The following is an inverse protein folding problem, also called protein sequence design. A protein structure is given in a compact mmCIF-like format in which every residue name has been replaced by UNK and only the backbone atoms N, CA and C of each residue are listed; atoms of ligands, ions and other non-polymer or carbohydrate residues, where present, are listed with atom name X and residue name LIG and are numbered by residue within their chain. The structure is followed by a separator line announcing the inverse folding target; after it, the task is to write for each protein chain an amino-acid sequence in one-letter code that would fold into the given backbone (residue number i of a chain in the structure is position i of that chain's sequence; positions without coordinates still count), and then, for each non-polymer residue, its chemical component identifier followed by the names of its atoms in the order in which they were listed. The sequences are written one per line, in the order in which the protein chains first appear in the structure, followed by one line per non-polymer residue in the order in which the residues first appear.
data_IF_921072230488
#
_entry.id   IF_921072230488
#
_cell.length_a   1.000
_cell.length_b   1.000
_cell.length_c   1.000
_cell.angle_alpha   90.00
_cell.angle_beta   90.00
_cell.angle_gamma   90.00
#
_symmetry.space_group_name_H-M   'P 1'
#
loop_
_entity.id
_entity.type
_entity.pdbx_description
1 polymer ?
#
# COMPACT_ATOMS: atom_id res chain seq x y z
N UNK A 1 -0.56 23.43 10.34
CA UNK A 1 -1.31 22.58 11.37
C UNK A 1 -1.03 21.76 12.40
N UNK A 2 -1.32 21.96 13.57
CA UNK A 2 -0.06 21.26 15.00
C UNK A 2 -0.53 19.38 14.85
N UNK A 3 0.42 18.76 15.24
CA UNK A 3 0.71 17.53 15.29
C UNK A 3 -0.69 17.21 16.63
N UNK A 4 -1.08 15.83 15.63
CA UNK A 4 -2.31 15.27 16.61
C UNK A 4 -1.48 14.24 17.44
N UNK A 5 -2.45 14.06 18.90
CA UNK A 5 -1.79 13.38 19.86
C UNK A 5 -2.38 12.14 19.26
N UNK A 6 -1.22 11.02 19.32
CA UNK A 6 -1.77 9.86 19.13
C UNK A 6 -3.38 9.24 19.71
N UNK A 7 -4.06 8.37 18.81
CA UNK A 7 -4.85 7.80 19.56
C UNK A 7 -4.87 6.39 19.76
N UNK A 8 -5.22 6.26 20.96
CA UNK A 8 -4.44 4.40 21.29
C UNK A 8 -6.03 3.92 22.60
N UNK A 9 -7.17 4.88 22.00
CA UNK A 9 -8.49 4.52 22.98
C UNK A 9 -9.20 3.32 21.84
N UNK A 10 -8.78 3.00 20.69
CA UNK A 10 -9.93 2.52 19.96
C UNK A 10 -10.35 0.94 20.52
N UNK A 11 -11.30 0.77 20.07
CA UNK A 11 -12.22 -0.32 20.48
C UNK A 11 -11.91 -1.78 19.72
N UNK A 12 -10.83 -1.83 18.38
CA UNK A 12 -10.13 -2.62 17.86
C UNK A 12 -8.77 -2.30 17.23
N UNK A 13 -8.38 -3.74 16.36
CA UNK A 13 -6.98 -3.49 16.14
C UNK A 13 -6.77 -3.72 14.57
N UNK A 14 -6.37 -3.01 13.93
CA UNK A 14 -5.92 -2.76 13.00
C UNK A 14 -4.35 -2.88 13.08
N UNK A 15 -3.63 -3.71 11.92
CA UNK A 15 -2.27 -4.35 12.23
C UNK A 15 -1.74 -4.04 11.29
N UNK A 16 -2.10 -3.84 9.84
CA UNK A 16 -0.84 -3.27 8.73
C UNK A 16 -1.62 -3.32 7.93
N UNK A 17 -1.33 -2.37 6.42
CA UNK A 17 -1.56 -2.35 4.89
C UNK A 17 -1.89 -3.82 4.89
N UNK A 18 -2.89 -4.48 4.03
CA UNK A 18 -3.08 -5.72 3.64
C UNK A 18 -2.92 -6.22 2.32
N UNK A 19 -3.64 -5.03 1.71
CA UNK A 19 -4.03 -5.20 -0.21
C UNK A 19 -4.31 -4.15 -1.15
N UNK A 20 -3.88 -3.69 -2.25
CA UNK A 20 -4.41 -2.82 -3.39
C UNK A 20 -5.23 -3.68 -4.56
N UNK A 21 -6.54 -3.25 -4.53
CA UNK A 21 -7.18 -3.49 -5.90
C UNK A 21 -6.77 -2.27 -6.85
N UNK A 22 -6.59 -2.98 -8.11
CA UNK A 22 -6.11 -1.51 -8.96
C UNK A 22 -7.41 -2.70 -10.15
N UNK A 23 -7.50 -1.70 -11.34
CA UNK A 23 -8.02 -1.90 -13.14
C UNK A 23 -6.96 -2.10 -13.61
N UNK A 24 -7.21 -2.78 -14.54
CA UNK A 24 -6.43 -2.92 -15.33
C UNK A 24 -7.26 -3.20 -16.94
N UNK A 25 -6.48 -2.92 -18.09
CA UNK A 25 -7.14 -3.10 -19.29
C UNK A 25 -7.00 -4.16 -19.97
N UNK A 26 -5.70 -4.69 -20.02
CA UNK A 26 -4.82 -6.35 -19.86
C UNK A 26 -4.74 -6.90 -19.31
N UNK A 27 -4.78 -8.00 -18.89
CA UNK A 27 -4.82 -8.84 -17.54
C UNK A 27 -3.25 -9.49 -17.57
N UNK A 28 -3.06 -9.71 -19.34
CA UNK A 28 -1.82 -10.86 -19.51
C UNK A 28 -0.95 -10.05 -19.89
N UNK A 29 -0.45 -8.47 -20.19
CA UNK A 29 0.24 -7.51 -20.35
C UNK A 29 0.86 -6.96 -18.55
N UNK A 30 -0.35 -7.13 -17.74
CA UNK A 30 -0.19 -6.47 -16.81
C UNK A 30 0.54 -7.72 -15.63
N UNK A 31 -0.05 -9.48 -15.96
CA UNK A 31 1.01 -10.60 -15.54
C UNK A 31 2.29 -10.27 -15.87
N UNK A 32 2.71 -9.93 -17.11
CA UNK A 32 3.74 -10.00 -18.13
C UNK A 32 4.75 -9.21 -16.75
N UNK A 33 4.37 -7.67 -16.42
CA UNK A 33 4.41 -7.02 -15.86
C UNK A 33 4.91 -7.13 -14.66
N UNK A 34 4.05 -7.71 -13.53
CA UNK A 34 4.40 -8.17 -12.20
C UNK A 34 5.11 -9.30 -12.04
N UNK A 35 4.59 -10.46 -12.85
CA UNK A 35 5.06 -11.78 -12.78
C UNK A 35 7.01 -11.56 -13.22
N UNK A 36 6.87 -11.32 -14.60
CA UNK A 36 8.35 -11.76 -15.11
C UNK A 36 9.20 -10.39 -15.14
N UNK A 37 8.84 -9.41 -15.15
CA UNK A 37 9.28 -8.37 -14.81
C UNK A 37 9.40 -8.14 -13.38
N UNK A 38 8.54 -7.75 -12.50
CA UNK A 38 9.38 -7.49 -11.11
C UNK A 38 9.04 -8.48 -10.32
N UNK A 39 8.42 -9.93 -10.31
CA UNK A 39 9.02 -11.47 -9.98
C UNK A 39 7.76 -11.43 -8.64
N UNK A 40 6.88 -10.74 -8.69
CA UNK A 40 5.47 -11.10 -8.01
C UNK A 40 5.08 -12.90 -8.35
N UNK A 41 4.53 -13.40 -7.12
CA UNK A 41 3.95 -14.60 -7.17
C UNK A 41 2.09 -14.56 -8.26
N UNK A 42 1.83 -15.28 -9.09
CA UNK A 42 0.50 -14.81 -9.49
C UNK A 42 -0.10 -16.41 -8.73
N UNK A 43 -1.24 -15.93 -7.98
CA UNK A 43 -2.24 -16.63 -7.48
C UNK A 43 -3.47 -17.47 -7.58
N UNK A 44 -3.73 -16.53 -8.66
CA UNK A 44 -5.14 -16.42 -9.34
C UNK A 44 -4.93 -15.83 -10.41
N UNK A 45 -5.69 -16.26 -11.62
CA UNK A 45 -5.94 -15.45 -13.19
C UNK A 45 -7.21 -16.17 -13.44
N UNK A 46 -8.08 -15.29 -14.51
CA UNK A 46 -8.83 -15.80 -14.67
C UNK A 46 -9.20 -14.50 -16.12
N UNK A 47 -10.51 -14.54 -17.05
CA UNK A 47 -11.04 -13.40 -17.73
C UNK A 47 -11.17 -12.23 -17.03
N UNK A 48 -11.07 -12.09 -15.85
CA UNK A 48 -11.83 -10.85 -14.83
C UNK A 48 -10.97 -10.53 -13.95
N UNK A 49 -10.00 -11.37 -13.61
CA UNK A 49 -9.00 -10.82 -12.16
C UNK A 49 -7.63 -11.33 -12.15
N UNK A 50 -6.48 -10.52 -11.85
CA UNK A 50 -5.31 -11.24 -11.93
C UNK A 50 -4.78 -10.98 -10.23
N UNK A 51 -4.40 -12.12 -9.56
CA UNK A 51 -4.17 -11.65 -8.06
C UNK A 51 -2.66 -12.27 -7.64
N UNK A 52 -1.87 -11.22 -7.19
CA UNK A 52 -0.47 -11.27 -7.05
C UNK A 52 0.08 -10.93 -5.60
N UNK A 53 0.93 -11.67 -5.07
CA UNK A 53 1.44 -12.04 -3.83
C UNK A 53 2.99 -11.88 -3.92
N UNK A 54 3.68 -10.94 -2.73
CA UNK A 54 5.35 -11.09 -2.90
C UNK A 54 5.65 -12.29 -2.09
N UNK A 55 7.32 -12.62 -1.91
CA UNK A 55 7.70 -13.66 -1.45
C UNK A 55 7.44 -14.08 0.22
N UNK A 56 7.34 -13.07 1.38
CA UNK A 56 6.91 -13.35 2.48
C UNK A 56 4.97 -13.41 2.53
N UNK A 57 4.53 -13.31 1.76
CA UNK A 57 3.30 -12.95 2.26
C UNK A 57 2.40 -14.17 2.32
N UNK A 58 1.63 -14.35 2.92
CA UNK A 58 0.56 -15.58 3.29
C UNK A 58 -0.58 -15.87 2.78
N UNK A 59 -1.70 -14.28 2.51
CA UNK A 59 -2.36 -14.56 2.25
C UNK A 59 -2.88 -14.27 0.57
N UNK A 60 -3.91 -14.77 0.01
CA UNK A 60 -3.74 -14.91 -1.29
C UNK A 60 -3.36 -14.02 -2.30
N UNK A 61 -3.30 -12.89 -2.21
CA UNK A 61 -2.58 -11.14 -2.82
C UNK A 61 -2.46 -10.19 -1.39
N UNK A 62 -1.51 -9.57 -2.28
CA UNK A 62 -1.40 -7.80 -1.75
C UNK A 62 -1.75 -7.08 -2.92
N UNK A 63 -1.63 -7.65 -3.83
CA UNK A 63 -2.37 -6.78 -5.38
C UNK A 63 -3.19 -7.43 -6.09
N UNK A 64 -4.40 -7.23 -6.16
CA UNK A 64 -5.51 -7.43 -7.19
C UNK A 64 -5.76 -6.55 -8.29
N UNK A 65 -5.79 -6.90 -9.66
CA UNK A 65 -6.22 -6.59 -10.74
C UNK A 65 -7.91 -6.70 -11.30
N UNK A 66 -8.78 -5.86 -11.20
CA UNK A 66 -9.68 -6.05 -11.70
C UNK A 66 -9.69 -5.45 -13.22
N UNK A 67 -10.58 -6.55 -14.44
CA UNK A 67 -10.41 -6.03 -15.85
C UNK A 67 -11.55 -5.33 -15.99
N UNK A 68 -11.30 -4.23 -16.92
CA UNK A 68 -11.92 -3.37 -17.20
C UNK A 68 -11.84 -3.17 -18.40
N UNK A 69 -13.13 -2.67 -19.58
CA UNK A 69 -12.96 -2.76 -20.80
C UNK A 69 -12.68 -0.82 -21.70
N UNK A 70 -12.70 0.03 -20.44
CA UNK A 70 -12.71 1.28 -20.29
C UNK A 70 -10.88 2.21 -21.17
N UNK A 71 -11.04 2.67 -21.78
CA UNK A 71 -9.86 3.21 -22.48
C UNK A 71 -9.05 4.43 -21.46
N UNK A 72 -9.91 4.95 -20.82
CA UNK A 72 -9.64 5.39 -19.64
C UNK A 72 -7.97 5.14 -18.56
N UNK A 73 -7.44 6.16 -17.84
CA UNK A 73 -6.38 5.63 -16.92
C UNK A 73 -6.90 4.51 -15.76
N UNK A 74 -5.75 3.87 -15.79
CA UNK A 74 -6.06 3.02 -14.96
C UNK A 74 -6.77 3.50 -13.28
N UNK A 75 -7.57 2.70 -12.45
CA UNK A 75 -8.08 3.35 -11.29
C UNK A 75 -7.61 2.64 -10.15
N UNK A 76 -7.69 3.54 -8.89
CA UNK A 76 -7.53 2.72 -7.82
C UNK A 76 -9.21 2.09 -7.13
N UNK A 77 -9.56 0.85 -6.69
CA UNK A 77 -10.62 0.14 -6.46
C UNK A 77 -10.98 0.50 -4.98
N UNK A 78 -9.53 -0.01 -4.50
CA UNK A 78 -9.76 -0.08 -2.97
C UNK A 78 -8.04 -0.26 -2.26
N UNK A 79 -8.19 0.30 -1.33
CA UNK A 79 -6.91 0.34 -0.15
C UNK A 79 -7.45 -0.70 1.00
N UNK A 80 -7.15 -1.73 1.01
CA UNK A 80 -7.29 -2.67 2.81
C UNK A 80 -6.12 -3.18 3.22
N UNK A 81 -6.79 -2.88 4.78
CA UNK A 81 -6.28 -2.73 5.39
C UNK A 81 -6.61 -4.22 6.57
N UNK A 82 -5.35 -4.92 7.14
CA UNK A 82 -5.74 -6.17 8.27
C UNK A 82 -6.17 -5.45 9.36
N UNK A 83 -7.55 -6.57 9.81
CA UNK A 83 -7.56 -6.30 11.19
C UNK A 83 -7.25 -7.58 11.82
N UNK A 84 -6.87 -7.81 13.11
CA UNK A 84 -6.91 -8.78 14.24
C UNK A 84 -7.68 -9.70 14.09
N UNK A 85 -8.99 -9.47 14.28
CA UNK A 85 -10.01 -10.97 14.56
C UNK A 85 -11.12 -9.82 13.83
N UNK A 86 -12.85 -10.63 13.39
CA UNK A 86 -13.74 -10.42 12.82
C UNK A 86 -14.51 -10.07 14.17
N UNK A 87 -14.18 -9.47 15.24
CA UNK A 87 -14.58 -9.36 16.35
C UNK A 87 -14.31 -7.68 16.31
N UNK A 88 -12.95 -7.44 15.79
CA UNK A 88 -12.44 -6.05 15.56
C UNK A 88 -13.45 -5.49 14.59
N UNK A 89 -13.39 -5.98 13.31
CA UNK A 89 -14.38 -5.57 12.24
C UNK A 89 -16.01 -5.44 12.64
N UNK A 90 -16.55 -5.84 13.56
CA UNK A 90 -17.27 -5.94 13.51
C UNK A 90 -17.75 -4.36 14.75
N UNK A 91 -16.28 -4.41 15.70
CA UNK A 91 -16.62 -3.06 16.53
C UNK A 91 -16.17 -1.77 16.20
N UNK A 92 -15.16 -1.99 15.21
CA UNK A 92 -15.09 -0.94 14.09
C UNK A 92 -15.95 -0.53 13.08
N UNK A 93 -17.10 -1.67 12.84
CA UNK A 93 -18.00 -0.88 12.10
C UNK A 93 -19.27 -0.14 12.60
N UNK A 94 -19.59 -0.60 14.08
CA UNK A 94 -20.32 0.21 15.29
C UNK A 94 -19.47 1.46 15.72
N UNK A 95 -18.36 1.18 15.74
CA UNK A 95 -17.83 2.51 16.20
C UNK A 95 -17.44 3.69 15.36
N UNK A 96 -17.49 3.53 13.51
CA UNK A 96 -17.37 3.94 12.51
C UNK A 96 -18.85 4.56 12.42
N UNK A 97 -19.87 4.08 12.48
CA UNK A 97 -21.36 4.34 12.16
C UNK A 97 -22.29 5.00 13.78
N UNK A 98 -21.71 5.04 14.71
CA UNK A 98 -21.46 6.41 15.73
C UNK A 98 -20.82 7.61 15.58
N UNK A 99 -19.94 7.68 14.71
CA UNK A 99 -19.40 8.92 14.27
C UNK A 99 -20.04 9.75 12.47
N UNK A 100 -20.73 8.90 12.36
CA UNK A 100 -21.93 9.09 11.21
C UNK A 100 -20.67 8.54 9.90
N UNK A 101 -20.03 7.47 9.96
CA UNK A 101 -19.13 7.61 8.68
C UNK A 101 -20.27 5.91 8.21
N UNK A 102 -20.59 6.15 6.83
CA UNK A 102 -21.05 5.13 6.01
C UNK A 102 -20.23 4.13 5.91
N UNK A 103 -20.40 2.84 7.05
CA UNK A 103 -19.29 1.70 6.81
C UNK A 103 -20.21 0.33 6.91
N UNK A 104 -20.17 -0.62 5.66
CA UNK A 104 -20.52 -1.69 5.36
C UNK A 104 -20.37 -2.99 5.44
N UNK A 105 -20.73 -4.22 5.63
CA UNK A 105 -20.38 -5.00 5.22
C UNK A 105 -19.90 -5.43 3.94
N UNK A 106 -19.44 -5.93 3.03
CA UNK A 106 -19.32 -6.58 1.54
C UNK A 106 -19.01 -7.98 1.43
N UNK A 107 -18.87 -8.90 0.66
CA UNK A 107 -18.50 -9.82 -0.36
C UNK A 107 -17.78 -9.79 -0.99
N UNK A 108 -16.46 -9.84 -1.29
CA UNK A 108 -14.62 -10.13 -1.60
C UNK A 108 -14.36 -11.57 -2.51
N UNK A 109 -13.99 -11.02 -3.63
CA UNK A 109 -13.13 -12.43 -3.54
C UNK A 109 -12.07 -12.89 -3.06
N UNK A 110 -11.63 -14.51 -2.30
CA UNK A 110 -11.08 -14.66 -1.37
C UNK A 110 -10.50 -14.02 -0.02
N UNK A 111 -11.41 -12.97 0.14
CA UNK A 111 -11.05 -12.72 1.62
C UNK A 111 -12.55 -12.74 2.08
N UNK A 112 -12.38 -13.18 3.81
CA UNK A 112 -13.37 -13.68 4.65
C UNK A 112 -14.32 -11.77 4.71
N UNK A 113 -14.87 -12.10 6.45
CA UNK A 113 -15.85 -10.81 6.21
C UNK A 113 -14.90 -9.65 5.93
N UNK A 114 -15.82 -8.16 5.65
CA UNK A 114 -15.02 -7.87 4.78
C UNK A 114 -15.88 -6.04 4.84
N UNK A 115 -15.23 -5.39 5.84
CA UNK A 115 -15.69 -3.92 6.02
C UNK A 115 -15.51 -2.55 5.25
N UNK A 116 -16.34 -2.41 4.34
CA UNK A 116 -16.14 -1.48 3.14
C UNK A 116 -16.48 0.20 3.67
N UNK A 117 -15.86 1.28 3.69
CA UNK A 117 -15.87 2.44 3.77
C UNK A 117 -15.25 3.63 2.62
N UNK A 118 -15.51 4.83 2.54
CA UNK A 118 -14.82 6.06 1.72
C UNK A 118 -14.70 6.70 2.65
N UNK A 119 -13.18 7.24 2.96
CA UNK A 119 -12.11 8.14 3.77
C UNK A 119 -12.16 9.31 3.43
N UNK A 120 -12.29 10.39 4.53
CA UNK A 120 -12.21 11.53 4.46
C UNK A 120 -12.42 12.35 2.77
N UNK A 121 -11.24 11.69 2.30
CA UNK A 121 -10.79 12.22 1.24
C UNK A 121 -11.12 12.01 -0.17
N UNK A 122 -12.51 11.04 -0.13
CA UNK A 122 -12.72 10.41 -1.19
C UNK A 122 -11.85 8.42 -1.38
N UNK A 123 -11.14 8.45 -0.63
CA UNK A 123 -10.51 6.60 -0.80
C UNK A 123 -11.03 5.75 -0.28
N UNK A 124 -11.36 5.29 -1.37
CA UNK A 124 -12.77 3.26 -1.24
C UNK A 124 -11.52 2.40 -0.01
N UNK A 125 -11.95 2.51 0.92
CA UNK A 125 -10.87 1.89 2.00
C UNK A 125 -11.89 0.74 2.45
N UNK A 126 -11.22 -0.44 2.66
CA UNK A 126 -11.54 -1.99 2.89
C UNK A 126 -10.73 -2.42 3.86
N UNK A 127 -11.38 -3.28 5.06
CA UNK A 127 -10.65 -4.10 5.60
C UNK A 127 -11.14 -5.38 6.32
N UNK A 128 -10.62 -6.17 6.43
CA UNK A 128 -10.36 -7.59 6.71
C UNK A 128 -9.90 -8.09 7.50
N UNK A 129 -10.29 -8.98 8.39
CA UNK A 129 -9.51 -9.79 8.97
C UNK A 129 -8.71 -11.71 8.95
N UNK A 130 -9.20 -11.94 7.47
CA UNK A 130 -9.15 -13.01 7.34
C UNK A 130 -9.25 -12.76 5.71
N UNK A 131 -8.25 -13.87 5.03
CA UNK A 131 -7.71 -13.74 3.67
C UNK A 131 -7.41 -15.32 3.03
N UNK A 132 -7.69 -15.96 2.08
CA UNK A 132 -7.28 -17.32 1.89
C UNK A 132 -6.00 -17.53 2.18
N UNK A 133 -5.50 -18.58 1.95
CA UNK A 133 -4.08 -18.69 2.62
C UNK A 133 -3.05 -19.26 1.59
N UNK A 134 -1.97 -19.17 1.65
CA UNK A 134 -1.26 -20.07 0.62
C UNK A 134 0.02 -20.02 1.62
N UNK A 135 0.95 -21.20 1.42
CA UNK A 135 2.01 -21.10 1.85
C UNK A 135 2.76 -19.96 1.08
N UNK A 136 4.44 -19.28 2.31
CA UNK A 136 4.79 -18.60 2.11
C UNK A 136 5.89 -19.43 1.40
N UNK A 137 7.29 -18.02 0.33
CA UNK A 137 8.01 -18.93 -0.12
C UNK A 137 9.16 -18.00 0.23
N UNK A 138 8.78 -17.86 1.49
CA UNK A 138 10.40 -17.68 2.05
C UNK A 138 11.78 -18.51 1.97
N UNK A 139 11.66 -19.84 2.27
CA UNK A 139 12.18 -20.65 1.88
C UNK A 139 12.62 -21.68 0.62
N UNK A 140 12.20 -20.82 -0.16
CA UNK A 140 11.92 -21.33 -1.90
C UNK A 140 12.84 -20.73 -2.76
N UNK A 141 13.95 -20.05 -2.15
CA UNK A 141 14.97 -19.28 -3.18
C UNK A 141 15.18 -19.62 -4.41
N UNK A 142 14.67 -20.63 -5.02
CA UNK A 142 14.69 -20.92 -6.48
C UNK A 142 13.27 -20.37 -7.38
N UNK A 143 12.67 -20.15 -6.79
CA UNK A 143 11.48 -18.99 -6.80
C UNK A 143 11.38 -17.62 -6.55
N UNK A 144 12.46 -17.17 -6.49
CA UNK A 144 12.86 -15.74 -5.93
C UNK A 144 13.27 -14.65 -7.10
N UNK A 145 12.09 -14.32 -7.95
CA UNK A 145 12.51 -13.42 -9.43
C UNK A 145 12.80 -12.11 -9.01
N UNK A 146 12.86 -11.41 -10.28
CA UNK A 146 12.69 -9.89 -10.03
C UNK A 146 13.65 -9.40 -9.50
N UNK A 147 13.38 -8.49 -8.69
CA UNK A 147 13.68 -7.84 -7.38
C UNK A 147 13.91 -8.28 -6.08
N UNK A 148 13.29 -9.36 -6.06
CA UNK A 148 12.74 -10.33 -4.72
C UNK A 148 12.31 -9.65 -3.78
N UNK A 149 11.06 -9.09 -4.32
CA UNK A 149 9.49 -8.45 -3.99
C UNK A 149 9.38 -9.05 -2.57
N UNK A 150 9.51 -8.96 -1.48
CA UNK A 150 9.30 -9.81 -0.14
C UNK A 150 7.82 -9.66 0.38
N UNK A 151 7.61 -8.12 0.46
CA UNK A 151 6.28 -7.78 0.79
C UNK A 151 5.23 -6.39 0.74
N UNK A 152 4.36 -5.89 0.13
CA UNK A 152 3.55 -4.89 0.22
C UNK A 152 4.08 -4.06 1.52
N UNK A 153 4.68 -2.97 1.69
CA UNK A 153 4.74 -2.32 2.48
C UNK A 153 4.23 -0.93 3.06
N UNK A 154 3.44 -0.61 1.58
CA UNK A 154 3.07 1.00 1.48
C UNK A 154 2.07 1.35 0.34
N UNK A 155 1.31 2.32 0.55
CA UNK A 155 0.55 3.24 -0.39
C UNK A 155 0.76 4.49 -0.26
N UNK A 156 1.13 5.64 -1.37
CA UNK A 156 0.86 6.76 -0.93
C UNK A 156 -0.17 7.24 -1.53
N UNK A 157 -1.40 8.30 -1.40
CA UNK A 157 -1.89 9.01 -1.73
C UNK A 157 -1.68 10.36 -2.04
N UNK A 158 -1.89 10.84 -3.52
CA UNK A 158 -2.08 12.56 -3.21
C UNK A 158 -3.66 13.15 -3.11
N UNK A 159 -3.57 13.85 -2.30
CA UNK A 159 -4.89 14.45 -2.26
C UNK A 159 -4.57 16.15 -1.51
N UNK A 160 -5.45 16.79 -1.69
CA UNK A 160 -5.51 18.04 -1.29
C UNK A 160 -5.73 18.73 0.63
N UNK A 161 -6.36 17.40 0.41
CA UNK A 161 -6.64 17.85 2.38
C UNK A 161 -5.79 16.77 2.96
N UNK A 162 -4.71 17.40 3.68
CA UNK A 162 -4.05 16.44 4.49
C UNK A 162 -4.82 16.73 5.79
N UNK A 163 -4.80 17.60 6.41
CA UNK A 163 -5.63 17.10 7.71
C UNK A 163 -7.33 16.38 7.57
N UNK A 164 -7.75 16.42 6.72
CA UNK A 164 -9.04 15.50 7.03
C UNK A 164 -8.42 13.78 6.86
N UNK A 165 -7.27 13.59 5.99
CA UNK A 165 -7.25 12.38 6.33
C UNK A 165 -6.13 12.09 7.68
N UNK A 166 -5.19 13.22 7.72
CA UNK A 166 -4.27 12.37 8.97
C UNK A 166 -5.49 12.42 10.43
N UNK A 167 -6.18 13.26 10.18
CA UNK A 167 -7.71 13.04 10.98
C UNK A 167 -7.68 11.80 11.48
N UNK A 168 -8.54 11.11 10.41
CA UNK A 168 -9.20 9.95 10.30
C UNK A 168 -8.55 8.89 10.71
N UNK A 169 -7.21 9.04 10.12
CA UNK A 169 -6.18 7.62 10.41
C UNK A 169 -5.68 7.82 11.75
N UNK A 170 -5.11 8.67 12.04
CA UNK A 170 -5.09 9.07 13.79
C UNK A 170 -6.08 8.34 14.49
N UNK A 171 -7.27 8.43 14.16
CA UNK A 171 -8.90 8.30 15.09
C UNK A 171 -8.94 6.93 14.70
N UNK A 172 -8.23 6.07 13.99
CA UNK A 172 -8.34 4.73 13.40
C UNK A 172 -7.43 4.07 13.75
N UNK A 173 -6.36 4.68 14.86
CA UNK A 173 -5.24 4.98 15.50
C UNK A 173 -3.61 4.31 14.54
N UNK A 174 -3.72 4.94 13.92
CA UNK A 174 -2.66 4.73 12.63
C UNK A 174 -1.72 6.10 13.36
N UNK A 175 -0.27 5.84 13.91
CA UNK A 175 0.99 6.86 13.98
C UNK A 175 1.61 7.59 13.30
N UNK A 176 1.80 8.81 13.18
CA UNK A 176 2.54 9.27 12.53
C UNK A 176 4.17 9.06 12.36
N UNK A 177 4.88 8.63 11.74
CA UNK A 177 6.53 8.34 11.70
C UNK A 177 6.93 9.75 11.69
N UNK A 178 6.28 10.05 10.38
CA UNK A 178 7.64 11.17 10.07
C UNK A 178 6.46 11.94 8.71
N UNK A 179 6.95 13.42 8.91
CA UNK A 179 6.05 14.48 8.27
C UNK A 179 7.04 15.29 7.49
N UNK A 180 6.18 15.93 6.35
CA UNK A 180 7.00 17.33 5.76
C UNK A 180 6.07 18.61 6.00
N UNK A 181 6.75 19.59 6.54
CA UNK A 181 6.47 20.79 6.55
C UNK A 181 7.11 21.88 5.89
N UNK A 182 6.01 23.39 5.18
CA UNK A 182 7.05 24.38 5.19
C UNK A 182 7.95 24.95 6.10
N UNK A 183 9.43 25.10 5.32
CA UNK A 183 10.15 25.86 6.35
C UNK A 183 9.90 26.97 7.15
N UNK A 184 10.26 27.10 8.97
CA UNK A 184 10.07 27.61 9.30
C UNK A 184 8.12 28.47 9.41
N UNK A 185 7.44 27.27 8.97
CA UNK A 185 5.98 26.97 9.57
C UNK A 185 5.06 25.75 10.42
N UNK A 186 4.26 25.87 10.56
CA UNK A 186 3.51 24.61 10.62
C UNK A 186 2.82 23.80 9.33
N UNK A 187 2.93 24.41 8.75
CA UNK A 187 2.12 23.87 7.15
C UNK A 187 2.11 22.74 7.04
N UNK A 188 1.89 21.80 7.46
CA UNK A 188 2.12 20.28 6.89
C UNK A 188 1.60 20.16 5.66
N UNK A 189 2.53 19.18 5.27
CA UNK A 189 1.51 18.96 3.37
C UNK A 189 2.12 17.48 3.01
N UNK A 190 2.58 16.46 3.76
CA UNK A 190 2.52 14.86 4.06
C UNK A 190 2.78 14.39 5.12
N UNK A 191 1.90 13.00 5.35
CA UNK A 191 2.10 12.93 6.60
C UNK A 191 2.28 10.77 6.03
N UNK A 192 3.14 10.34 7.18
CA UNK A 192 3.82 9.26 6.99
C UNK A 192 2.91 8.54 8.53
N UNK A 193 2.25 7.65 7.76
CA UNK A 193 1.41 7.13 8.81
C UNK A 193 1.68 5.27 8.64
N UNK A 194 1.44 4.91 9.98
CA UNK A 194 2.01 3.35 10.19
C UNK A 194 1.06 2.47 11.62
N UNK A 195 0.86 1.35 11.19
CA UNK A 195 0.86 0.45 12.11
C UNK A 195 1.91 -0.44 12.35
N UNK A 196 2.62 -0.79 11.53
CA UNK A 196 3.59 -1.99 11.13
C UNK A 196 5.20 -1.02 12.11
N UNK A 197 5.93 -1.63 12.36
CA UNK A 197 7.44 -0.42 13.26
C UNK A 197 8.13 -0.39 11.98
N UNK A 198 7.43 0.16 10.72
CA UNK A 198 8.26 0.83 9.77
C UNK A 198 7.66 2.31 10.10
N UNK A 199 8.27 3.08 9.14
CA UNK A 199 7.66 4.29 8.62
C UNK A 199 6.62 4.50 8.21
N UNK A 200 5.35 3.62 7.65
CA UNK A 200 4.54 3.67 6.99
C UNK A 200 3.53 2.66 6.81
N UNK A 201 2.66 2.69 6.62
CA UNK A 201 1.58 1.52 6.00
C UNK A 201 0.61 3.06 5.18
N UNK A 202 0.32 3.88 5.49
CA UNK A 202 -0.42 4.62 4.03
C UNK A 202 0.63 6.37 4.50
N UNK A 203 0.34 6.55 3.20
CA UNK A 203 1.39 7.88 2.96
C UNK A 203 -0.02 8.93 2.46
N UNK A 204 -0.01 10.01 2.70
CA UNK A 204 -0.87 11.19 2.17
C UNK A 204 0.03 12.40 2.04
N UNK A 205 0.67 12.64 0.77
CA UNK A 205 0.84 14.02 0.27
C UNK A 205 0.34 14.84 -0.35
N UNK A 206 -0.18 16.02 0.13
CA UNK A 206 -0.65 17.05 -1.41
C UNK A 206 -0.56 17.29 -2.30
N UNK A 207 -1.41 17.24 -3.10
CA UNK A 207 -1.48 17.36 -4.82
C UNK A 207 -2.74 17.15 -5.05
N UNK A 208 -2.73 17.52 -6.43
CA UNK A 208 -3.99 16.90 -7.20
C UNK A 208 -5.00 15.19 -6.96
N UNK A 209 -6.00 14.90 -6.15
CA UNK A 209 -6.69 14.09 -5.65
C UNK A 209 -7.89 13.87 -5.16
N UNK A 210 -8.04 12.70 -4.77
CA UNK A 210 -7.87 11.60 -4.56
C UNK A 210 -7.03 11.39 -5.37
N UNK A 211 -5.74 10.79 -5.33
CA UNK A 211 -4.95 9.43 -6.47
C UNK A 211 -3.67 9.04 -5.98
N UNK A 212 -4.22 7.67 -6.25
CA UNK A 212 -3.23 6.35 -5.63
C UNK A 212 -2.19 7.16 -6.47
N UNK A 213 -0.74 7.74 -5.61
CA UNK A 213 0.48 8.20 -6.14
C UNK A 213 1.19 6.61 -6.82
N UNK A 214 1.47 5.22 -5.57
CA UNK A 214 1.99 4.44 -5.97
C UNK A 214 1.92 3.81 -5.28
N UNK A 215 1.83 2.03 -5.37
CA UNK A 215 1.90 1.21 -4.38
C UNK A 215 3.68 0.27 -4.26
N UNK A 216 4.11 0.61 -2.96
CA UNK A 216 5.34 0.10 -2.56
C UNK A 216 5.08 -1.32 -2.13
N UNK A 217 6.47 -1.92 -2.56
CA UNK A 217 7.00 -3.22 -2.72
C UNK A 217 8.30 -2.80 -1.85
N UNK A 218 8.42 -3.68 -0.53
CA UNK A 218 10.43 -4.36 -0.03
C UNK A 218 10.70 -5.07 -0.36
N UNK A 219 12.39 -4.79 -0.41
CA UNK A 219 13.44 -5.85 -1.51
C UNK A 219 14.32 -5.48 -0.12
N UNK A 220 14.79 -6.92 -0.20
CA UNK A 220 16.04 -7.25 1.18
C UNK A 220 17.05 -6.38 1.13
N UNK A 221 17.56 -5.71 0.14
CA UNK A 221 18.79 -4.70 -0.37
C UNK A 221 18.86 -4.47 -1.60
N UNK A 222 20.04 -3.04 -1.54
CA UNK A 222 20.01 -2.23 -2.63
C UNK A 222 20.15 -2.94 -4.18
N UNK A 223 21.11 -3.99 -3.68
CA UNK A 223 21.35 -4.77 -5.03
C UNK A 223 20.40 -5.71 -5.46
N UNK A 224 19.49 -6.30 -4.55
CA UNK A 224 17.95 -6.61 -5.59
C UNK A 224 17.12 -5.33 -6.51
N UNK A 225 17.23 -3.74 -5.58
CA UNK A 225 16.14 -3.01 -6.58
C UNK A 225 17.17 -2.61 -8.01
N UNK A 226 18.54 -2.38 -7.85
CA UNK A 226 19.27 -2.36 -8.98
C UNK A 226 19.17 -4.24 -9.90
N UNK A 227 19.19 -5.04 -9.37
CA UNK A 227 19.00 -6.29 -10.46
C UNK A 227 17.32 -6.51 -11.04
N UNK A 228 16.46 -5.71 -10.12
CA UNK A 228 14.96 -5.85 -10.89
C UNK A 228 15.16 -5.02 -11.83
N UNK A 229 15.91 -3.91 -12.50
CA UNK A 229 15.80 -3.49 -12.85
C UNK A 229 16.70 -3.58 -14.27
N UNK A 230 17.47 -4.39 -13.79
CA UNK A 230 18.60 -5.09 -15.11
C UNK A 230 17.46 -6.30 -15.51
N UNK A 231 16.50 -7.20 -14.35
CA UNK A 231 15.70 -7.99 -15.44
C UNK A 231 14.75 -7.13 -16.11
N UNK A 232 14.07 -5.93 -15.68
CA UNK A 232 13.07 -5.24 -16.56
C UNK A 232 13.70 -4.95 -17.38
N UNK A 233 14.75 -4.17 -18.14
CA UNK A 233 15.58 -3.76 -19.13
C UNK A 233 15.49 -5.32 -19.97
N UNK A 234 16.11 -6.48 -20.08
CA UNK A 234 16.28 -7.61 -19.81
C UNK A 234 14.94 -8.05 -21.09
N UNK A 235 14.04 -7.71 -20.15
CA UNK A 235 12.62 -7.90 -20.80
C UNK A 235 11.71 -7.01 -21.94
N UNK A 236 12.49 -5.92 -22.46
CA UNK A 236 12.31 -4.98 -23.04
C UNK A 236 11.34 -4.60 -22.39
N UNK A 237 11.11 -4.12 -21.24
CA UNK A 237 10.33 -3.43 -20.10
C UNK A 237 11.10 -1.99 -19.74
N UNK A 238 12.40 -1.86 -20.17
CA UNK A 238 13.41 -0.18 -19.67
C UNK A 238 12.71 1.24 -19.97
N UNK A 239 11.58 1.30 -20.26
CA UNK A 239 10.99 2.74 -20.81
C UNK A 239 9.86 2.63 -19.29
N UNK A 240 9.38 1.17 -18.87
CA UNK A 240 8.12 1.47 -17.73
C UNK A 240 8.89 2.26 -16.72
N UNK A 241 10.13 2.40 -16.35
CA UNK A 241 11.29 2.67 -15.21
C UNK A 241 10.95 4.60 -15.08
N UNK A 242 10.28 5.13 -14.44
CA UNK A 242 9.37 6.34 -14.53
C UNK A 242 10.28 7.11 -13.71
N UNK A 243 11.20 6.68 -12.68
CA UNK A 243 12.15 7.18 -12.26
C UNK A 243 13.41 6.62 -11.79
N UNK A 244 14.83 7.06 -12.02
CA UNK A 244 15.69 6.00 -11.97
C UNK A 244 16.08 5.87 -10.87
N UNK A 245 17.21 4.63 -9.99
CA UNK A 245 17.46 4.63 -8.89
C UNK A 245 18.02 5.81 -8.00
N UNK A 246 17.43 6.12 -6.91
CA UNK A 246 17.53 7.41 -6.08
C UNK A 246 17.41 6.87 -4.43
N UNK A 247 17.55 8.07 -3.64
CA UNK A 247 17.37 7.90 -1.71
C UNK A 247 16.72 9.30 -1.92
N UNK A 248 15.51 8.52 -1.36
CA UNK A 248 14.76 9.45 -0.40
C UNK A 248 15.68 10.00 0.88
N UNK A 249 15.44 11.51 1.04
CA UNK A 249 15.37 11.74 2.12
C UNK A 249 14.80 11.36 3.31
N UNK A 250 13.20 11.10 3.17
CA UNK A 250 12.50 10.61 4.08
C UNK A 250 12.44 9.18 4.15
N UNK A 251 12.66 8.83 5.26
CA UNK A 251 12.57 7.29 5.61
C UNK A 251 13.96 6.56 5.23
N UNK A 252 14.87 7.32 4.89
CA UNK A 252 16.20 6.72 3.83
C UNK A 252 15.88 5.38 2.89
N UNK A 253 15.00 5.45 2.09
CA UNK A 253 14.29 4.58 1.14
C UNK A 253 15.42 4.94 0.26
N UNK A 254 16.19 3.56 -0.24
CA UNK A 254 16.32 3.82 -1.92
C UNK A 254 15.58 3.20 -2.99
N UNK A 255 15.33 3.58 -3.92
CA UNK A 255 14.00 3.19 -4.57
C UNK A 255 14.34 3.48 -5.92
N UNK A 256 13.45 3.04 -6.97
CA UNK A 256 12.79 2.62 -8.36
C UNK A 256 11.14 2.88 -8.35
N UNK A 257 10.79 3.78 -8.92
CA UNK A 257 9.67 4.08 -9.47
C UNK A 257 9.13 3.11 -11.03
N UNK A 258 8.33 2.09 -11.08
CA UNK A 258 7.83 1.46 -12.37
C UNK A 258 6.40 2.54 -12.96
N UNK A 259 6.20 2.60 -13.90
CA UNK A 259 4.77 2.23 -14.68
C UNK A 259 4.26 1.41 -15.39
N UNK A 260 3.21 0.52 -14.67
CA UNK A 260 2.84 -0.91 -15.40
C UNK A 260 1.84 -0.34 -16.73
N UNK A 261 0.74 -1.10 -17.37
CA UNK A 261 0.62 -1.27 -18.44
C UNK A 261 -0.77 -0.33 -18.67
N UNK A 262 -1.23 0.15 -17.55
CA UNK A 262 -2.52 0.84 -17.29
C UNK A 262 -2.07 2.06 -16.39
N UNK A 263 -0.58 2.42 -16.56
CA UNK A 263 -0.15 3.78 -16.07
C UNK A 263 -0.62 3.94 -14.25
N UNK A 264 -0.58 2.74 -13.35
CA UNK A 264 -0.26 2.91 -11.85
C UNK A 264 0.90 2.71 -11.79
N UNK A 265 1.77 3.51 -10.81
CA UNK A 265 2.92 3.34 -10.41
C UNK A 265 3.10 2.39 -9.52
N UNK A 266 4.19 1.59 -9.72
CA UNK A 266 4.72 0.82 -8.59
C UNK A 266 6.26 1.44 -7.98
N UNK A 267 6.95 0.96 -6.63
CA UNK A 267 7.62 1.43 -5.85
C UNK A 267 8.37 -0.07 -5.89
N UNK A 268 9.79 0.24 -6.01
CA UNK A 268 10.32 -1.02 -5.68
C UNK A 268 11.26 -0.55 -4.41
N UNK A 269 11.62 -0.73 -3.26
CA UNK A 269 12.92 0.13 -2.35
C UNK A 269 12.96 -0.93 -1.63
N UNK A 270 13.99 -0.01 -0.72
CA UNK A 270 14.81 -1.10 0.71
C UNK A 270 15.87 0.04 1.51
N UNK A 271 16.17 -0.02 2.36
CA UNK A 271 16.96 0.54 3.40
C UNK A 271 16.00 1.79 4.64
N UNK A 272 14.88 1.95 4.58
CA UNK A 272 14.19 2.66 5.23
C UNK A 272 14.39 1.99 6.89
N UNK A 273 14.17 2.70 7.17
CA UNK A 273 14.65 2.66 9.13
C UNK A 273 13.60 2.15 10.11
N UNK A 274 13.36 1.56 10.78
CA UNK A 274 12.38 1.04 11.79
C UNK A 274 12.04 1.84 12.72
N UNK A 275 10.48 2.47 13.03
CA UNK A 275 10.05 3.02 14.17
C UNK A 275 9.85 1.98 15.46
N UNK A 276 10.81 1.63 16.12
CA UNK A 276 10.94 0.90 17.59
C UNK A 276 9.93 1.22 19.06
N UNK A 277 10.51 2.41 18.97
CA UNK A 277 9.72 3.23 20.37
C UNK A 277 8.76 3.53 20.20
N UNK A 278 7.84 3.05 21.24
CA UNK A 278 6.17 3.59 21.19
C UNK A 278 6.28 5.33 21.50
N UNK A 279 7.14 5.60 22.06
CA UNK A 279 7.34 7.10 22.45
C UNK A 279 8.05 7.68 21.13
N UNK A 280 8.51 7.19 20.35
CA UNK A 280 9.09 7.97 18.86
C UNK A 280 8.30 9.31 18.85
N UNK A 281 8.99 10.35 18.47
CA UNK A 281 9.20 11.48 18.35
C UNK A 281 8.88 11.58 16.89
N UNK A 282 7.61 11.91 15.65
CA UNK A 282 7.47 12.29 14.34
C UNK A 282 8.96 12.70 13.90
N UNK A 283 9.94 12.86 13.10
CA UNK A 283 10.70 13.13 12.31
C UNK A 283 9.99 14.28 11.50
N UNK A 284 10.60 15.48 11.43
CA UNK A 284 10.20 16.23 10.38
C UNK A 284 11.38 16.17 9.37
N UNK A 285 10.65 16.97 8.03
CA UNK A 285 12.15 16.83 6.94
C UNK A 285 11.33 18.43 6.66
#
# INVERSE_FOLDING_TARGET
MPLLTPNTDMPFNITRISHVVLTSRDLDATRYFYESGLGLEVTFHDSERLTLRAIEEQGMFSLMFEKVADDGPGTCRSVGYRMFTDDDLRRAHEWLQARGTDARFVDRPFQGLTLQLTDPVGVPVEFCASMDNRPNRMRQFHTHAGGKLVYLDHIQIATHDIQAAYGFYNDLGFRLAEYTATDGTDEVWGVWLKRKNNTQDVVYANGAGPRLHHVAYHTPEIANVVHGADVMSSLGLAETMDRAPGRHGIGNAFFIYYRDPDGHRVETFTSHYNVIDIDHEPTRW
#
